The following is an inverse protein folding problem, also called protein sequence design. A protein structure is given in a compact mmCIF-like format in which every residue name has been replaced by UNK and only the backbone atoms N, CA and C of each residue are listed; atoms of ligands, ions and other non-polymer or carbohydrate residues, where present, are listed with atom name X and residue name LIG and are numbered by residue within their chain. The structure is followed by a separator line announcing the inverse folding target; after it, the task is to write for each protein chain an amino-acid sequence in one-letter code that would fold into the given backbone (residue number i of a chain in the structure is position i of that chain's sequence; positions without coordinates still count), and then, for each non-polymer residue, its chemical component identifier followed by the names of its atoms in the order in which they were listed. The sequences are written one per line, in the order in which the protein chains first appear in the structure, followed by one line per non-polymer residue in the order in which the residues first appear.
data_IF_798888777271
#
_entry.id   IF_798888777271
#
_cell.length_a   1.000
_cell.length_b   1.000
_cell.length_c   1.000
_cell.angle_alpha   90.00
_cell.angle_beta   90.00
_cell.angle_gamma   90.00
#
_symmetry.space_group_name_H-M   'P 1'
#
loop_
_entity.id
_entity.type
_entity.pdbx_description
1 polymer ?
#
# COMPACT_ATOMS: atom_id res chain seq x y z
N UNK A 1 7.54 -28.54 -0.68
CA UNK A 1 7.13 -28.70 0.78
C UNK A 1 7.15 -29.77 1.10
N UNK A 2 7.93 -30.70 2.11
CA UNK A 2 8.41 -32.21 2.45
C UNK A 2 7.06 -32.20 3.09
N UNK A 3 6.02 -33.31 3.07
CA UNK A 3 4.80 -33.86 3.47
C UNK A 3 5.56 -34.20 5.24
N UNK A 4 4.88 -34.07 6.09
CA UNK A 4 4.72 -34.63 7.30
C UNK A 4 3.62 -35.87 7.65
N UNK A 5 3.75 -36.56 8.55
CA UNK A 5 3.14 -37.47 8.72
C UNK A 5 1.38 -36.99 8.73
N UNK A 6 1.32 -35.32 9.55
CA UNK A 6 0.38 -35.03 9.54
C UNK A 6 -0.48 -34.80 8.43
N UNK A 7 0.41 -34.30 7.28
CA UNK A 7 -0.14 -33.92 6.25
C UNK A 7 -1.08 -35.11 5.53
N UNK A 8 0.28 -36.01 5.47
CA UNK A 8 -0.72 -37.36 5.06
C UNK A 8 -1.77 -37.94 5.82
N UNK A 9 -1.55 -37.33 6.78
CA UNK A 9 -3.42 -38.08 7.79
C UNK A 9 -4.15 -37.36 7.24
N UNK A 10 -4.26 -36.04 6.96
CA UNK A 10 -4.96 -35.09 6.68
C UNK A 10 -5.52 -35.27 5.30
N UNK A 11 -4.20 -35.38 4.69
CA UNK A 11 -4.76 -35.87 3.00
C UNK A 11 -6.00 -36.73 2.63
N UNK A 12 -5.13 -37.74 3.62
CA UNK A 12 -6.20 -38.64 3.63
C UNK A 12 -7.63 -39.08 3.96
N UNK A 13 -7.78 -38.63 4.66
CA UNK A 13 -9.31 -38.31 5.72
C UNK A 13 -9.90 -37.32 4.61
N UNK A 14 -9.03 -36.58 3.89
CA UNK A 14 -10.06 -35.29 3.30
C UNK A 14 -10.36 -35.78 1.66
N UNK A 15 -9.33 -36.72 1.22
CA UNK A 15 -9.22 -38.00 0.03
C UNK A 15 -8.79 -36.62 -0.92
N UNK A 16 -7.67 -35.88 -0.31
CA UNK A 16 -7.14 -34.79 -1.30
C UNK A 16 -5.29 -35.86 -1.52
N UNK A 17 -5.21 -35.29 -2.82
CA UNK A 17 -4.01 -35.49 -3.08
C UNK A 17 -3.20 -34.20 -3.58
N UNK A 18 -1.69 -34.57 -2.74
CA UNK A 18 -0.68 -33.13 -2.75
C UNK A 18 0.79 -33.93 -2.77
N UNK A 19 1.07 -33.06 -4.25
CA UNK A 19 2.19 -34.09 -4.61
C UNK A 19 3.32 -32.89 -4.11
N UNK A 20 3.51 -31.84 -3.29
CA UNK A 20 4.53 -31.19 -2.70
C UNK A 20 5.20 -29.98 -3.20
N UNK A 21 4.07 -29.59 -4.25
CA UNK A 21 4.14 -28.27 -5.28
C UNK A 21 3.00 -27.43 -4.97
N UNK A 22 2.84 -26.47 -4.83
CA UNK A 22 2.08 -25.09 -5.52
C UNK A 22 2.66 -24.49 -6.33
N UNK A 23 1.64 -24.64 -7.51
CA UNK A 23 2.18 -23.61 -8.72
C UNK A 23 1.42 -22.73 -8.93
N UNK A 24 1.82 -20.97 -8.70
CA UNK A 24 0.73 -20.29 -8.88
C UNK A 24 1.74 -19.40 -10.44
N UNK A 25 0.09 -19.47 -11.33
CA UNK A 25 0.64 -18.69 -12.58
C UNK A 25 0.57 -17.45 -12.18
N UNK A 26 1.51 -16.37 -12.41
CA UNK A 26 0.47 -15.24 -12.81
C UNK A 26 -0.11 -14.69 -13.59
N UNK A 27 -0.84 -14.23 -14.15
CA UNK A 27 -1.21 -13.83 -15.28
C UNK A 27 -0.57 -13.05 -16.06
N UNK A 28 -0.57 -13.03 -17.23
CA UNK A 28 0.31 -12.25 -18.57
C UNK A 28 -0.70 -10.89 -18.31
N UNK A 29 0.78 -10.25 -18.01
CA UNK A 29 0.95 -8.61 -17.65
C UNK A 29 1.78 -7.98 -18.74
N UNK A 30 1.39 -7.14 -19.29
CA UNK A 30 2.17 -6.02 -20.15
C UNK A 30 2.76 -4.53 -18.97
N UNK A 31 3.41 -4.15 -18.38
CA UNK A 31 4.27 -3.09 -18.00
C UNK A 31 3.69 -1.93 -18.73
N UNK A 32 3.00 -1.09 -18.57
CA UNK A 32 3.11 0.53 -18.87
C UNK A 32 4.56 0.95 -18.80
N UNK A 33 5.10 1.15 -19.87
CA UNK A 33 6.44 1.84 -19.95
C UNK A 33 6.18 3.41 -19.78
N UNK A 34 4.91 4.16 -20.75
CA UNK A 34 4.78 5.36 -20.57
C UNK A 34 4.69 5.97 -19.21
N UNK A 35 5.24 6.96 -18.97
CA UNK A 35 4.63 7.87 -17.76
C UNK A 35 3.47 8.59 -17.85
N UNK A 36 3.20 8.08 -16.58
CA UNK A 36 1.11 8.00 -15.96
C UNK A 36 1.67 9.06 -14.58
N UNK A 37 0.60 9.86 -13.61
CA UNK A 37 0.41 9.64 -12.90
C UNK A 37 0.29 8.83 -11.58
N UNK A 38 -1.22 7.95 -11.74
CA UNK A 38 -1.00 6.94 -10.78
C UNK A 38 -1.94 5.55 -11.76
N UNK A 39 -1.09 4.36 -11.60
CA UNK A 39 -1.83 3.42 -11.47
C UNK A 39 -2.11 2.18 -10.85
N UNK A 40 -3.17 1.48 -10.90
CA UNK A 40 -3.58 0.55 -9.78
C UNK A 40 -3.51 -0.62 -10.49
N UNK A 41 -3.28 -2.04 -9.57
CA UNK A 41 -3.15 -3.26 -9.61
C UNK A 41 -3.99 -3.67 -8.57
N UNK A 42 -5.46 -3.89 -9.48
CA UNK A 42 -6.77 -4.46 -8.55
C UNK A 42 -6.92 -5.70 -8.52
N UNK A 43 -6.92 -6.64 -7.42
CA UNK A 43 -7.53 -7.96 -7.60
C UNK A 43 -7.48 -8.68 -5.91
N UNK A 44 -8.51 -9.86 -5.88
CA UNK A 44 -8.62 -10.48 -4.96
C UNK A 44 -7.10 -10.59 -4.93
N UNK A 45 -7.55 -10.62 -2.92
CA UNK A 45 -6.03 -11.65 -2.12
C UNK A 45 -5.44 -12.86 -2.59
N UNK A 46 -4.17 -12.63 -2.90
CA UNK A 46 -3.60 -13.61 -3.50
C UNK A 46 -3.91 -14.06 -4.92
N UNK A 47 -4.05 -13.11 -5.40
CA UNK A 47 -3.93 -12.80 -6.95
C UNK A 47 -2.88 -12.80 -7.70
N UNK A 48 -1.58 -12.49 -7.01
CA UNK A 48 -0.63 -12.29 -7.50
C UNK A 48 -0.49 -10.56 -7.72
N UNK A 49 -1.10 -9.82 -7.39
CA UNK A 49 -0.92 -8.33 -7.45
C UNK A 49 0.69 -8.15 -6.86
N UNK A 50 1.29 -8.06 -5.98
CA UNK A 50 2.78 -8.07 -5.20
C UNK A 50 3.58 -8.26 -6.02
N UNK A 51 3.19 -9.71 -7.04
CA UNK A 51 4.63 -10.20 -7.98
C UNK A 51 4.63 -8.84 -9.45
N UNK A 52 3.22 -8.66 -9.44
CA UNK A 52 3.39 -7.55 -10.50
C UNK A 52 3.59 -6.31 -9.98
N UNK A 53 3.01 -5.72 -8.93
CA UNK A 53 3.48 -4.51 -8.25
C UNK A 53 5.47 -4.88 -8.84
N UNK A 54 5.83 -5.42 -8.11
CA UNK A 54 7.56 -5.52 -7.77
C UNK A 54 7.77 -5.41 -9.25
N UNK A 55 7.35 -5.13 -10.84
CA UNK A 55 7.92 -4.91 -12.08
C UNK A 55 8.06 -3.14 -12.18
N UNK A 56 7.05 -2.85 -10.64
CA UNK A 56 7.51 -1.19 -11.21
C UNK A 56 8.37 -0.68 -9.74
N UNK A 57 8.89 -1.26 -9.15
CA UNK A 57 9.66 -0.89 -7.97
C UNK A 57 9.24 -1.51 -6.53
N UNK A 58 10.25 -1.55 -5.46
CA UNK A 58 9.83 -1.77 -4.43
C UNK A 58 9.35 -0.56 -3.64
N UNK A 59 8.56 -1.41 -2.50
CA UNK A 59 8.02 -0.74 -1.34
C UNK A 59 8.88 -0.35 -0.57
N UNK A 60 8.87 1.14 -0.14
CA UNK A 60 10.11 1.83 0.64
C UNK A 60 10.01 1.36 1.83
N UNK A 61 10.93 0.52 2.81
CA UNK A 61 10.65 0.15 4.34
C UNK A 61 10.50 1.26 4.91
N UNK A 62 10.02 1.58 6.14
CA UNK A 62 10.26 2.38 6.82
C UNK A 62 10.26 1.95 8.63
N UNK A 63 11.11 2.96 8.79
CA UNK A 63 11.65 2.93 10.38
C UNK A 63 11.21 3.76 10.94
N UNK A 64 10.29 3.54 12.28
CA UNK A 64 10.33 4.70 12.97
C UNK A 64 10.94 4.78 14.57
N UNK A 65 11.69 5.40 14.78
CA UNK A 65 11.85 5.56 16.17
C UNK A 65 10.25 6.10 17.56
N UNK A 66 10.41 5.18 18.27
CA UNK A 66 9.32 5.19 18.97
C UNK A 66 9.44 6.24 20.11
N UNK A 67 10.81 6.75 19.80
CA UNK A 67 11.32 7.67 21.05
C UNK A 67 11.18 9.10 20.42
N UNK A 68 10.72 9.50 19.51
CA UNK A 68 10.47 10.46 18.55
C UNK A 68 8.79 10.94 17.77
N UNK A 69 8.78 11.91 18.26
CA UNK A 69 7.60 12.38 17.36
C UNK A 69 7.29 11.99 15.55
N UNK A 70 6.14 11.89 15.27
CA UNK A 70 6.06 11.37 13.93
C UNK A 70 6.67 12.71 12.96
N UNK A 71 6.65 13.66 13.28
CA UNK A 71 6.71 14.76 12.86
C UNK A 71 8.16 15.04 12.71
N UNK A 72 8.89 14.37 13.42
CA UNK A 72 10.73 14.71 13.41
C UNK A 72 10.98 13.81 12.54
N UNK A 73 10.33 12.88 12.01
CA UNK A 73 10.89 12.25 10.53
C UNK A 73 10.69 12.41 9.27
N UNK A 74 9.81 14.06 8.95
CA UNK A 74 10.18 14.64 8.16
C UNK A 74 11.90 15.46 7.59
N UNK A 75 11.85 15.80 6.96
CA UNK A 75 13.16 16.49 6.33
C UNK A 75 13.59 17.78 6.85
N UNK A 76 12.02 18.07 7.16
CA UNK A 76 11.51 19.79 7.66
C UNK A 76 10.37 19.76 8.16
N UNK A 77 10.44 21.14 8.65
CA UNK A 77 8.90 21.77 9.08
C UNK A 77 8.06 21.82 8.04
N UNK A 78 8.50 22.40 7.38
CA UNK A 78 7.34 22.44 5.88
C UNK A 78 7.02 21.08 5.60
N UNK A 79 8.10 20.07 4.88
CA UNK A 79 7.81 19.14 4.60
C UNK A 79 7.00 18.15 5.51
N UNK A 80 7.04 18.09 6.68
CA UNK A 80 5.95 17.35 7.67
C UNK A 80 4.48 18.26 7.35
N UNK A 81 4.33 19.34 7.26
CA UNK A 81 3.40 20.04 7.47
C UNK A 81 2.35 19.71 5.80
N UNK A 82 3.37 19.56 5.01
CA UNK A 82 3.08 19.39 3.69
C UNK A 82 2.06 18.14 3.28
N UNK A 83 3.34 16.96 3.82
CA UNK A 83 3.27 15.77 4.03
C UNK A 83 2.09 15.19 4.91
N UNK A 84 1.92 15.30 5.65
CA UNK A 84 0.95 15.28 6.54
C UNK A 84 -0.56 15.53 6.50
N UNK A 85 -0.43 17.07 6.26
CA UNK A 85 -1.90 17.81 5.30
C UNK A 85 -2.13 16.95 4.10
N UNK A 86 -1.07 17.02 3.31
CA UNK A 86 -1.43 15.82 1.92
C UNK A 86 -2.50 14.54 2.40
N UNK A 87 -2.04 13.45 3.19
CA UNK A 87 -2.87 12.05 3.43
C UNK A 87 -3.92 12.86 4.31
N UNK A 88 -4.15 14.39 4.96
CA UNK A 88 -5.63 14.14 6.02
C UNK A 88 -5.20 14.69 7.18
N UNK A 89 -4.15 14.12 7.48
CA UNK A 89 -3.76 14.35 9.05
C UNK A 89 -3.38 15.46 9.42
N UNK A 90 -3.85 16.49 9.57
CA UNK A 90 -4.38 17.75 9.87
C UNK A 90 -4.02 18.67 11.34
N UNK A 91 -3.91 17.22 12.50
CA UNK A 91 -4.12 17.61 13.83
C UNK A 91 -2.97 17.68 14.71
N UNK A 92 -2.26 18.65 14.87
CA UNK A 92 -0.58 18.93 15.78
C UNK A 92 -0.30 17.99 16.50
N UNK A 93 -1.69 17.96 17.63
CA UNK A 93 -1.34 17.17 18.54
C UNK A 93 -1.30 15.58 18.40
N UNK A 94 -1.25 15.13 16.86
CA UNK A 94 -1.13 14.47 16.31
C UNK A 94 0.23 13.98 16.00
N UNK A 95 0.52 14.89 15.15
CA UNK A 95 2.00 14.93 15.16
C UNK A 95 2.93 15.01 16.26
N UNK A 96 2.90 15.40 17.20
CA UNK A 96 3.52 14.90 18.42
C UNK A 96 4.02 13.70 18.80
N UNK A 97 3.20 12.96 18.54
CA UNK A 97 2.99 11.73 19.16
C UNK A 97 4.26 10.58 18.36
N UNK A 98 4.93 9.43 19.13
CA UNK A 98 5.48 8.58 18.44
C UNK A 98 4.58 7.47 17.68
N UNK A 99 4.89 6.76 16.31
CA UNK A 99 4.15 6.17 15.33
C UNK A 99 3.15 5.04 16.43
N UNK A 100 3.79 4.47 17.23
CA UNK A 100 3.54 3.13 18.43
C UNK A 100 2.36 3.67 18.34
N UNK A 101 1.64 4.64 19.01
CA UNK A 101 0.16 5.06 19.90
C UNK A 101 -1.12 5.18 18.83
N UNK A 102 -0.25 5.22 17.38
CA UNK A 102 -1.42 6.15 16.51
C UNK A 102 -2.53 4.99 16.40
N UNK A 103 -3.37 5.26 16.14
CA UNK A 103 -4.73 3.98 15.19
C UNK A 103 -4.31 4.13 14.24
N UNK A 104 -5.15 2.57 13.55
CA UNK A 104 -4.59 2.13 12.14
C UNK A 104 -4.83 2.93 11.63
N UNK A 105 -5.90 3.88 10.94
CA UNK A 105 -6.18 4.91 10.33
C UNK A 105 -4.82 6.09 10.20
N UNK A 106 -5.04 6.23 11.09
CA UNK A 106 -3.71 7.30 11.36
C UNK A 106 -1.82 6.80 11.25
N UNK A 107 -1.86 5.68 11.50
CA UNK A 107 -0.14 4.83 11.26
C UNK A 107 -0.84 4.71 9.73
N UNK A 108 -1.69 4.11 9.07
CA UNK A 108 -1.96 4.58 7.58
C UNK A 108 -1.46 5.07 6.69
N UNK A 109 -2.04 6.57 7.45
CA UNK A 109 -1.57 7.84 6.99
C UNK A 109 -0.13 8.31 6.89
N UNK A 110 0.58 8.18 8.07
CA UNK A 110 1.91 8.32 8.36
C UNK A 110 2.35 7.88 7.53
N UNK A 111 2.37 6.53 7.14
CA UNK A 111 3.49 5.88 7.22
C UNK A 111 3.25 6.10 5.02
N UNK A 112 2.09 6.34 4.54
CA UNK A 112 2.13 7.11 3.10
C UNK A 112 2.44 8.54 2.95
N UNK A 113 2.32 8.93 3.78
CA UNK A 113 2.91 10.78 3.78
C UNK A 113 4.92 10.48 3.53
N UNK A 114 4.98 9.52 4.56
CA UNK A 114 6.81 9.38 4.56
C UNK A 114 7.05 8.85 2.43
N UNK A 115 6.28 7.98 2.47
CA UNK A 115 6.27 7.30 1.23
C UNK A 115 6.08 8.10 -0.16
N UNK A 116 5.29 9.30 0.21
CA UNK A 116 4.70 10.13 -1.08
C UNK A 116 6.17 10.82 -1.82
N UNK A 117 6.08 10.29 -2.97
CA UNK A 117 6.75 10.67 -4.29
C UNK A 117 6.67 10.31 -5.63
N UNK A 118 7.57 10.45 -6.58
CA UNK A 118 7.27 9.93 -7.95
C UNK A 118 8.12 8.38 -8.03
N UNK A 119 7.63 7.77 -8.93
CA UNK A 119 8.50 6.60 -9.03
C UNK A 119 8.59 5.43 -7.50
N UNK A 120 7.19 5.73 -6.90
CA UNK A 120 6.99 4.62 -5.80
C UNK A 120 6.18 3.59 -6.21
N UNK A 121 6.06 2.73 -5.33
CA UNK A 121 4.87 1.16 -5.13
C UNK A 121 4.70 1.21 -4.20
N UNK A 122 2.94 1.29 -3.54
CA UNK A 122 2.64 0.82 -2.53
C UNK A 122 1.35 -0.56 -2.50
N UNK A 123 1.76 -1.85 -1.71
CA UNK A 123 1.31 -2.66 -1.72
C UNK A 123 0.50 -2.34 -0.66
N UNK A 124 -1.03 -3.37 -0.39
CA UNK A 124 -1.94 -3.66 0.37
C UNK A 124 -2.36 -2.43 0.84
N UNK A 125 -3.09 -1.05 -0.58
CA UNK A 125 -3.13 -0.08 -0.50
C UNK A 125 -4.71 -0.03 0.06
N UNK A 126 -4.77 0.64 1.28
CA UNK A 126 -6.74 0.73 1.88
C UNK A 126 -6.73 -0.33 2.76
N UNK A 127 -5.99 -1.82 2.69
CA UNK A 127 -6.23 -2.47 3.23
C UNK A 127 -7.09 -2.85 4.63
N UNK A 128 -6.37 -1.93 5.47
CA UNK A 128 -6.05 -1.93 6.71
C UNK A 128 -6.67 -0.81 7.71
N UNK A 129 -7.51 -0.04 6.86
CA UNK A 129 -8.47 1.21 7.17
C UNK A 129 -9.75 1.23 6.77
N UNK A 130 -10.69 1.53 7.41
CA UNK A 130 -12.24 1.75 6.92
C UNK A 130 -12.94 1.94 5.78
N UNK A 131 -13.44 2.32 5.47
CA UNK A 131 -13.74 2.75 4.30
C UNK A 131 -13.76 4.14 3.74
N UNK A 132 -14.00 4.77 4.97
CA UNK A 132 -13.74 6.42 5.31
C UNK A 132 -12.72 6.67 4.81
N UNK A 133 -12.08 6.25 5.60
CA UNK A 133 -10.63 6.71 5.94
C UNK A 133 -10.14 6.50 4.40
N UNK A 134 -9.92 5.18 4.11
CA UNK A 134 -9.95 4.76 2.52
C UNK A 134 -10.04 5.74 1.47
N UNK A 135 -11.34 6.79 1.86
CA UNK A 135 -11.48 7.47 0.80
C UNK A 135 -11.06 9.04 1.36
N UNK A 136 -11.55 9.23 2.23
CA UNK A 136 -10.50 10.70 2.50
C UNK A 136 -8.43 10.62 1.98
N UNK A 137 -8.31 9.30 2.33
CA UNK A 137 -6.87 9.43 1.92
C UNK A 137 -6.89 9.53 0.24
N UNK A 138 -7.58 8.37 -0.05
CA UNK A 138 -7.64 8.47 -1.69
C UNK A 138 -7.47 9.71 -2.45
N UNK A 139 -8.86 10.76 -1.67
CA UNK A 139 -8.65 11.91 -2.45
C UNK A 139 -8.23 12.71 -2.41
N UNK A 140 -6.85 12.71 -0.70
CA UNK A 140 -6.23 13.91 -0.76
C UNK A 140 -4.56 13.16 -1.55
N UNK A 141 -4.54 11.73 -1.76
CA UNK A 141 -3.69 11.46 -2.36
C UNK A 141 -4.18 12.46 -4.10
N UNK A 142 -4.90 11.92 -4.52
CA UNK A 142 -5.45 12.62 -5.97
C UNK A 142 -5.12 14.05 -6.15
N UNK A 143 -5.71 14.84 -5.22
CA UNK A 143 -5.01 16.07 -4.69
C UNK A 143 -3.78 16.29 -5.01
N UNK A 144 -3.09 15.39 -3.94
CA UNK A 144 -1.55 15.96 -3.84
C UNK A 144 -1.01 15.52 -5.52
N UNK A 145 -0.97 14.45 -5.80
CA UNK A 145 -0.39 14.28 -6.88
C UNK A 145 -0.56 15.06 -8.32
N UNK A 146 -2.00 15.59 -7.91
CA UNK A 146 -1.88 16.37 -9.48
C UNK A 146 -1.64 17.73 -8.73
N UNK A 147 -1.44 18.60 -7.61
CA UNK A 147 -0.71 19.99 -7.59
C UNK A 147 0.87 19.41 -7.60
N UNK A 148 1.27 18.55 -6.95
CA UNK A 148 2.64 18.30 -7.32
C UNK A 148 3.34 18.29 -8.68
N UNK A 149 2.34 17.67 -9.34
CA UNK A 149 3.33 16.70 -11.00
C UNK A 149 3.59 15.30 -10.27
N UNK A 150 3.35 14.75 -9.35
CA UNK A 150 4.17 13.29 -9.34
C UNK A 150 3.44 12.52 -10.47
N UNK A 151 4.74 11.60 -10.60
CA UNK A 151 4.53 10.54 -12.08
C UNK A 151 5.11 9.18 -11.33
N UNK A 152 4.20 8.26 -12.07
CA UNK A 152 4.72 6.66 -11.59
C UNK A 152 4.47 6.42 -10.19
N UNK A 153 3.42 6.39 -9.86
CA UNK A 153 2.78 5.90 -8.59
C UNK A 153 1.70 4.88 -8.80
N UNK A 154 2.69 3.20 -8.63
CA UNK A 154 1.91 2.44 -8.53
C UNK A 154 1.18 1.71 -7.04
N UNK A 155 -0.54 1.99 -7.32
CA UNK A 155 -0.67 0.99 -5.99
C UNK A 155 -1.16 -0.54 -5.78
N UNK A 156 -1.22 -1.00 -5.19
CA UNK A 156 -2.09 -2.90 -5.61
C UNK A 156 -2.98 -2.56 -4.40
N UNK A 157 -4.07 -3.17 -4.81
CA UNK A 157 -5.67 -2.82 -3.62
C UNK A 157 -6.18 -4.15 -3.92
N UNK A 158 -7.35 -4.56 -3.06
CA UNK A 158 -7.99 -5.61 -2.87
C UNK A 158 -9.48 -5.18 -2.82
N UNK A 159 -9.69 -3.70 -3.32
CA UNK A 159 -10.44 -2.77 -3.22
C UNK A 159 -10.84 -1.97 -4.00
N UNK A 160 -12.36 -1.75 -4.78
CA UNK A 160 -12.36 -1.02 -6.30
C UNK A 160 -12.98 0.10 -5.91
N UNK A 161 -13.86 0.34 -4.88
CA UNK A 161 -13.97 1.50 -4.20
C UNK A 161 -13.01 2.67 -4.51
N UNK A 162 -11.62 2.54 -4.65
CA UNK A 162 -11.21 3.36 -4.21
C UNK A 162 -10.53 4.35 -5.93
N UNK A 163 -11.02 3.52 -6.71
CA UNK A 163 -10.95 3.52 -7.96
C UNK A 163 -11.83 5.00 -8.32
N UNK A 164 -12.87 5.04 -8.24
CA UNK A 164 -13.71 6.33 -8.63
C UNK A 164 -12.62 7.23 -7.48
N UNK A 165 -12.34 7.30 -6.33
CA UNK A 165 -11.70 8.53 -5.44
C UNK A 165 -10.29 8.62 -6.03
N UNK A 166 -8.98 7.98 -6.85
CA UNK A 166 -7.92 8.06 -7.16
C UNK A 166 -7.77 8.62 -8.37
N UNK A 167 -8.60 8.14 -9.75
CA UNK A 167 -8.99 8.37 -10.86
C UNK A 167 -7.46 7.51 -11.72
N UNK A 168 -7.24 6.93 -11.20
CA UNK A 168 -5.93 6.44 -12.06
C UNK A 168 -5.93 6.59 -13.43
N UNK A 169 -4.83 6.48 -14.49
CA UNK A 169 -4.46 6.47 -15.22
C UNK A 169 -4.87 5.08 -16.03
N UNK A 170 -4.23 4.02 -15.05
CA UNK A 170 -4.49 2.60 -15.77
C UNK A 170 -5.33 1.79 -14.69
N UNK A 171 -5.77 0.61 -14.66
CA UNK A 171 -6.05 -0.75 -14.16
C UNK A 171 -5.90 -1.62 -14.50
#
# INVERSE_FOLDING_TARGET
VEMTEIDKTIFKNFDFTFDGKTEFTIPHFSKVEEDFAIGVIYGSSGSGKSSILKQYGEEKELVWDNNRSIASHFDSVEDAIERLGAVGLNTVPTWAKPRQVLSNGEGFRCDLARRLGSNIVIDEFTSVVNRDVAKSCSLSLYKYVKRKGLKNIVLATCHDDILEWLQPDWV
#
